data_IF_376147708747
#
_entry.id   IF_376147708747
#
_cell.length_a   1.000
_cell.length_b   1.000
_cell.length_c   1.000
_cell.angle_alpha   90.00
_cell.angle_beta   90.00
_cell.angle_gamma   90.00
#
_symmetry.space_group_name_H-M   'P 1'
#
loop_
_entity.id
_entity.type
_entity.pdbx_description
1 polymer ?
#
# COMPACT_ATOMS: atom_id res chain seq x y z
N UNK A 1 -23.09 15.25 6.69
CA UNK A 1 -22.72 14.09 6.11
C UNK A 1 -21.82 13.55 7.42
N UNK A 2 -21.70 12.20 8.10
CA UNK A 2 -21.18 11.71 8.83
C UNK A 2 -19.70 10.79 8.02
N UNK A 3 -18.52 11.23 8.45
CA UNK A 3 -17.43 10.62 7.50
C UNK A 3 -17.01 9.38 8.24
N UNK A 4 -15.90 8.73 8.03
CA UNK A 4 -15.45 7.71 7.96
C UNK A 4 -14.79 7.72 9.86
N UNK A 5 -14.55 8.97 10.24
CA UNK A 5 -13.72 9.19 11.59
C UNK A 5 -15.32 9.11 12.48
N UNK A 6 -16.23 9.28 12.00
CA UNK A 6 -17.91 9.47 13.06
C UNK A 6 -17.70 11.27 12.75
N UNK A 7 -17.23 12.01 12.00
CA UNK A 7 -17.38 13.33 12.54
C UNK A 7 -18.28 13.66 11.55
N UNK A 8 -19.41 14.82 11.84
CA UNK A 8 -20.04 15.89 10.97
C UNK A 8 -19.71 16.82 10.24
N UNK A 9 -19.42 16.61 8.54
CA UNK A 9 -19.27 17.27 7.65
C UNK A 9 -19.77 18.35 7.05
N UNK A 10 -19.87 19.50 6.85
CA UNK A 10 -20.83 20.27 5.79
C UNK A 10 -20.17 20.32 4.34
N UNK A 11 -20.73 19.36 3.32
CA UNK A 11 -20.18 19.07 2.16
C UNK A 11 -21.32 19.62 1.03
N UNK A 12 -20.52 20.32 0.15
CA UNK A 12 -21.37 21.20 -0.68
C UNK A 12 -22.46 19.98 -1.30
N UNK A 13 -23.47 20.68 -1.65
CA UNK A 13 -24.16 19.75 -2.49
C UNK A 13 -24.19 19.12 -4.11
N UNK A 14 -23.16 20.06 -4.25
CA UNK A 14 -22.62 19.68 -6.05
C UNK A 14 -20.86 20.56 -5.91
N UNK A 15 -19.77 19.39 -4.74
CA UNK A 15 -18.69 19.55 -5.16
C UNK A 15 -18.05 20.29 -6.76
N UNK A 16 -17.15 21.11 -6.77
CA UNK A 16 -16.91 21.37 -8.10
C UNK A 16 -15.38 21.84 -8.09
N UNK A 17 -14.91 22.38 -6.61
CA UNK A 17 -13.77 22.26 -6.88
C UNK A 17 -12.75 20.88 -6.20
N UNK A 18 -13.03 19.47 -6.37
CA UNK A 18 -12.51 19.01 -5.39
C UNK A 18 -10.64 18.49 -5.75
N UNK A 19 -10.14 18.62 -4.16
CA UNK A 19 -8.86 18.33 -3.85
C UNK A 19 -8.74 16.43 -3.32
N UNK A 20 -8.31 15.67 -3.84
CA UNK A 20 -8.09 14.68 -3.53
C UNK A 20 -6.55 14.03 -3.08
N UNK A 21 -6.30 13.98 -1.89
CA UNK A 21 -4.93 13.35 -1.32
C UNK A 21 -4.67 12.29 -0.89
N UNK A 22 -5.52 11.47 -1.17
CA UNK A 22 -5.29 9.45 -1.69
C UNK A 22 -5.40 8.92 -2.96
N UNK A 23 -4.85 8.58 -3.11
CA UNK A 23 -4.39 7.68 -4.29
C UNK A 23 -5.91 6.58 -4.59
N UNK A 24 -6.76 6.55 -3.49
CA UNK A 24 -8.03 6.19 -3.61
C UNK A 24 -9.20 7.07 -3.80
N UNK A 25 -8.59 7.81 -3.33
CA UNK A 25 -9.77 9.14 -3.41
C UNK A 25 -9.76 9.51 -4.84
N UNK A 26 -8.64 9.87 -5.50
CA UNK A 26 -8.17 9.56 -6.76
C UNK A 26 -8.84 8.65 -7.85
N UNK A 27 -8.85 7.65 -7.35
CA UNK A 27 -9.36 6.56 -7.93
C UNK A 27 -11.16 6.64 -8.24
N UNK A 28 -11.75 6.80 -7.58
CA UNK A 28 -12.69 7.08 -6.77
C UNK A 28 -13.30 7.95 -7.59
N UNK A 29 -12.76 9.08 -7.50
CA UNK A 29 -13.57 10.67 -8.50
C UNK A 29 -13.39 10.57 -9.73
N UNK A 30 -12.19 9.98 -10.29
CA UNK A 30 -11.71 9.67 -11.55
C UNK A 30 -13.18 8.66 -12.28
N UNK A 31 -12.81 7.43 -11.19
CA UNK A 31 -14.01 6.77 -12.20
C UNK A 31 -15.37 7.07 -11.77
N UNK A 32 -15.83 8.10 -11.02
CA UNK A 32 -16.85 8.59 -11.31
C UNK A 32 -17.26 9.88 -12.05
N UNK A 33 -16.48 9.81 -12.58
CA UNK A 33 -16.89 10.75 -13.60
C UNK A 33 -16.52 12.50 -12.72
N UNK A 34 -15.68 12.36 -11.46
CA UNK A 34 -15.68 13.64 -11.11
C UNK A 34 -14.73 14.56 -11.18
N UNK A 35 -14.29 15.39 -12.25
CA UNK A 35 -12.50 16.13 -12.17
C UNK A 35 -12.38 16.81 -10.93
N UNK A 36 -10.86 16.66 -10.85
CA UNK A 36 -10.26 16.89 -9.62
C UNK A 36 -9.87 18.54 -10.35
N UNK A 37 -9.40 19.81 -8.92
CA UNK A 37 -8.43 20.61 -9.23
C UNK A 37 -7.12 20.20 -8.31
N UNK A 38 -7.01 19.32 -7.40
CA UNK A 38 -5.57 19.23 -7.12
C UNK A 38 -5.16 17.49 -6.63
N UNK A 39 -4.09 17.28 -6.62
CA UNK A 39 -4.08 15.70 -6.25
C UNK A 39 -2.51 15.20 -5.57
N UNK A 40 -1.89 14.43 -5.29
CA UNK A 40 -0.82 14.19 -4.66
C UNK A 40 -0.29 13.61 -5.74
N UNK A 41 0.66 13.69 -5.28
CA UNK A 41 1.91 12.78 -5.95
C UNK A 41 1.94 10.77 -5.97
N UNK A 42 2.19 10.33 -6.78
CA UNK A 42 2.23 8.91 -6.44
C UNK A 42 3.11 8.60 -5.10
N UNK A 43 3.59 7.69 -4.56
CA UNK A 43 4.02 7.11 -3.36
C UNK A 43 6.00 7.16 -3.75
N UNK A 44 6.09 8.13 -3.77
CA UNK A 44 7.50 8.18 -3.43
C UNK A 44 8.18 8.91 -4.89
N UNK A 45 7.23 9.42 -5.67
CA UNK A 45 7.21 10.05 -6.58
C UNK A 45 7.68 11.24 -6.69
N UNK A 46 7.35 12.49 -7.98
CA UNK A 46 7.45 13.52 -7.52
C UNK A 46 6.23 13.66 -9.07
N UNK A 47 5.14 13.04 -9.48
CA UNK A 47 4.25 13.35 -10.11
C UNK A 47 2.97 12.01 -9.76
N UNK A 48 1.71 12.60 -9.94
CA UNK A 48 1.06 11.81 -9.82
C UNK A 48 1.34 10.64 -10.67
N UNK A 49 0.24 9.44 -9.78
CA UNK A 49 0.53 8.35 -10.27
C UNK A 49 0.26 7.91 -11.81
N UNK A 50 1.42 7.00 -12.25
CA UNK A 50 1.59 7.70 -13.85
C UNK A 50 0.02 6.70 -14.63
N UNK A 51 -0.35 5.77 -13.81
CA UNK A 51 -1.84 5.34 -14.24
C UNK A 51 -3.18 6.20 -14.29
N UNK A 52 -2.68 7.25 -13.63
CA UNK A 52 -4.35 8.31 -14.12
C UNK A 52 -3.57 9.27 -14.72
N UNK A 53 -2.38 9.00 -15.31
CA UNK A 53 -2.33 10.54 -16.16
C UNK A 53 -2.95 11.42 -17.38
N UNK A 54 -3.91 9.96 -17.73
CA UNK A 54 -4.94 10.07 -19.41
C UNK A 54 -6.68 10.47 -18.20
N UNK A 55 -6.37 10.74 -17.03
CA UNK A 55 -7.35 11.61 -16.27
C UNK A 55 -6.97 12.40 -15.76
N UNK A 56 -6.31 13.29 -15.38
CA UNK A 56 -5.86 14.04 -14.52
C UNK A 56 -6.58 15.60 -15.43
N UNK A 57 -6.71 15.92 -16.64
CA UNK A 57 -7.24 17.05 -16.93
C UNK A 57 -6.29 17.93 -16.85
N UNK A 58 -6.72 19.09 -16.32
CA UNK A 58 -6.78 19.87 -15.58
C UNK A 58 -6.07 20.04 -13.73
N UNK A 59 -6.13 18.91 -13.32
CA UNK A 59 -5.48 18.76 -12.10
C UNK A 59 -4.45 18.81 -12.01
N UNK A 60 -3.82 19.74 -10.92
CA UNK A 60 -2.10 19.92 -10.74
C UNK A 60 -2.08 18.53 -9.30
N UNK A 61 -0.57 18.56 -9.51
CA UNK A 61 0.24 18.30 -8.07
C UNK A 61 0.14 19.25 -7.09
N UNK A 62 -0.35 18.52 -5.90
CA UNK A 62 -0.20 19.66 -4.53
C UNK A 62 0.58 19.13 -3.64
N UNK A 63 1.51 18.74 -3.80
CA UNK A 63 2.59 18.01 -3.22
C UNK A 63 2.92 16.52 -3.28
N UNK A 64 3.84 16.24 -2.21
CA UNK A 64 4.27 14.33 -1.69
C UNK A 64 2.76 14.15 -1.19
N UNK A 65 2.50 12.71 -1.52
CA UNK A 65 1.63 11.44 -0.98
C UNK A 65 1.84 11.76 0.43
N UNK A 66 2.81 12.11 1.21
CA UNK A 66 3.23 11.73 2.64
C UNK A 66 2.86 13.39 3.24
N UNK A 67 3.01 14.12 2.67
CA UNK A 67 3.27 15.55 2.44
C UNK A 67 2.65 16.98 2.04
N UNK A 68 1.63 16.78 1.83
CA UNK A 68 0.54 17.55 0.65
C UNK A 68 0.75 19.41 1.13
N UNK A 69 1.11 19.83 0.01
CA UNK A 69 1.20 21.32 0.66
C UNK A 69 -0.35 21.93 0.75
N UNK A 70 -0.38 22.63 2.25
CA UNK A 70 -1.72 23.31 2.26
C UNK A 70 -1.62 24.45 1.52
N UNK A 71 -0.46 25.50 1.31
CA UNK A 71 -0.67 26.45 0.30
C UNK A 71 -0.87 25.99 -0.73
N UNK A 72 -0.04 24.94 -1.69
CA UNK A 72 -0.68 24.35 -2.96
C UNK A 72 -2.34 24.26 -3.33
N UNK A 73 -2.95 23.57 -1.68
CA UNK A 73 -4.36 23.68 -1.63
C UNK A 73 -5.27 24.61 -1.78
N UNK A 74 -4.88 25.61 -0.47
CA UNK A 74 -5.42 26.86 -0.55
C UNK A 74 -5.53 27.72 -1.99
N UNK A 75 -4.52 27.88 -2.85
CA UNK A 75 -4.27 28.24 -3.94
C UNK A 75 -5.26 27.86 -4.96
N UNK A 76 -5.85 26.87 -5.28
CA UNK A 76 -6.57 25.93 -6.03
C UNK A 76 -7.72 26.08 -5.75
N UNK A 77 -8.76 26.85 -3.97
CA UNK A 77 -9.47 27.29 -3.44
C UNK A 77 -10.53 26.09 -4.04
N UNK A 78 -10.38 25.31 -3.09
CA UNK A 78 -11.25 23.51 -3.26
C UNK A 78 -12.46 24.27 -2.42
N UNK A 79 -13.41 23.40 -3.03
CA UNK A 79 -14.67 23.26 -2.44
C UNK A 79 -15.30 21.86 -1.54
N UNK A 80 -14.17 20.93 -1.89
CA UNK A 80 -14.53 19.86 -0.82
C UNK A 80 -12.93 19.48 -0.99
N UNK A 81 -12.07 18.74 0.18
CA UNK A 81 -10.98 18.14 -0.20
C UNK A 81 -11.60 16.41 0.58
N UNK A 82 -11.93 15.67 0.13
CA UNK A 82 -10.97 13.75 -0.29
C UNK A 82 -9.97 13.48 0.51
N UNK A 83 -10.16 12.87 1.72
CA UNK A 83 -8.87 12.22 2.65
C UNK A 83 -9.16 10.93 3.11
N UNK A 84 -8.17 9.72 2.99
CA UNK A 84 -8.31 8.66 3.20
C UNK A 84 -7.27 8.22 3.66
N UNK A 85 -7.14 6.70 4.36
CA UNK A 85 -5.87 6.00 4.63
C UNK A 85 -5.05 6.98 6.02
N UNK A 86 -5.58 7.52 6.45
CA UNK A 86 -4.70 8.62 7.30
C UNK A 86 -3.44 7.38 7.87
N UNK A 87 -2.06 8.37 7.97
CA UNK A 87 -1.34 8.09 8.66
C UNK A 87 -0.85 9.34 9.97
N UNK A 88 -0.16 9.00 10.77
CA UNK A 88 0.54 10.27 11.73
C UNK A 88 0.63 11.77 11.48
N UNK A 89 1.19 11.72 10.35
CA UNK A 89 1.66 12.59 10.04
C UNK A 89 0.95 13.29 9.07
N UNK A 90 -0.09 12.96 8.41
CA UNK A 90 -1.24 13.34 8.08
C UNK A 90 -2.20 13.60 8.68
N UNK A 91 -2.43 13.10 9.63
CA UNK A 91 -3.52 13.31 10.26
C UNK A 91 -3.35 14.93 11.27
N UNK A 92 -1.80 14.77 11.91
CA UNK A 92 -1.22 16.39 12.34
C UNK A 92 -1.75 16.91 11.26
N UNK A 93 -1.76 17.36 9.98
CA UNK A 93 -1.86 18.20 9.33
C UNK A 93 -3.52 18.49 8.46
N UNK A 94 -4.72 17.45 9.43
CA UNK A 94 -6.55 17.54 9.21
C UNK A 94 -6.49 19.05 9.55
N UNK A 95 -5.96 19.87 10.45
CA UNK A 95 -6.58 21.05 10.90
C UNK A 95 -6.28 22.30 9.71
N UNK A 96 -5.00 22.30 9.35
CA UNK A 96 -4.71 23.07 8.48
C UNK A 96 -5.48 22.94 7.12
N UNK A 97 -5.99 22.19 6.74
CA UNK A 97 -6.98 21.62 5.30
C UNK A 97 -8.19 22.13 5.63
N UNK A 98 -8.81 21.59 6.79
CA UNK A 98 -10.19 21.93 7.67
C UNK A 98 -10.22 23.91 7.54
N UNK A 99 -8.98 24.52 7.82
CA UNK A 99 -8.76 26.08 7.10
C UNK A 99 -9.06 26.63 6.18
N UNK A 100 -9.10 25.43 4.99
CA UNK A 100 -9.41 25.83 3.57
C UNK A 100 -10.74 25.39 2.75
N UNK A 101 -10.95 24.28 3.43
CA UNK A 101 -11.97 23.74 2.57
C UNK A 101 -12.80 22.74 3.83
N UNK A 102 -14.10 22.38 3.58
CA UNK A 102 -14.72 20.89 4.05
C UNK A 102 -13.71 19.97 3.64
N UNK A 103 -13.38 19.08 4.56
CA UNK A 103 -12.58 17.58 4.49
C UNK A 103 -13.34 16.30 5.15
N UNK A 104 -13.41 15.54 3.96
CA UNK A 104 -14.12 14.57 4.33
C UNK A 104 -13.14 13.50 4.04
N UNK A 105 -13.36 12.83 5.93
CA UNK A 105 -12.39 11.09 5.55
C UNK A 105 -13.23 10.14 5.05
N UNK A 106 -12.56 9.56 4.09
CA UNK A 106 -13.64 8.58 3.19
C UNK A 106 -12.96 7.25 3.80
N UNK A 107 -11.80 6.95 4.00
CA UNK A 107 -11.76 5.28 4.47
C UNK A 107 -10.29 5.84 5.92
N UNK A 108 -10.92 5.16 6.76
CA UNK A 108 -9.24 4.29 7.78
C UNK A 108 -8.78 3.67 7.21
N UNK A 109 -6.90 3.53 7.51
CA UNK A 109 -6.23 2.48 7.52
C UNK A 109 -6.65 1.14 7.83
N UNK A 110 -6.69 0.30 6.94
CA UNK A 110 -7.06 -1.36 6.83
C UNK A 110 -8.79 -1.29 5.99
N UNK A 111 -9.73 -0.29 6.14
CA UNK A 111 -10.90 -0.14 5.78
C UNK A 111 -10.99 -1.03 3.75
N UNK A 112 -11.58 -1.54 3.75
CA UNK A 112 -12.01 -2.75 2.54
C UNK A 112 -12.21 -1.31 1.47
N UNK A 113 -11.91 -1.46 0.53
CA UNK A 113 -11.89 -0.92 -0.58
C UNK A 113 -13.16 -0.23 -0.84
N UNK A 114 -14.30 -0.97 -1.25
CA UNK A 114 -15.61 -1.12 -1.55
C UNK A 114 -15.56 0.08 -0.63
N UNK A 115 -15.67 0.34 0.44
CA UNK A 115 -16.32 0.86 1.56
C UNK A 115 -15.87 2.09 1.28
N UNK A 116 -14.49 2.28 0.82
CA UNK A 116 -13.77 3.82 0.74
C UNK A 116 -14.24 4.31 -0.43
N UNK A 117 -14.17 3.73 -1.64
CA UNK A 117 -14.99 4.12 -3.01
C UNK A 117 -16.71 4.35 -2.57
N UNK A 118 -17.39 3.78 -1.95
CA UNK A 118 -18.77 4.31 -1.69
C UNK A 118 -19.02 5.58 -0.77
N UNK A 119 -17.88 5.43 0.06
CA UNK A 119 -17.78 6.74 1.11
C UNK A 119 -16.51 7.53 0.01
N UNK A 120 -16.18 8.03 -0.39
CA UNK A 120 -16.21 8.31 -1.38
C UNK A 120 -16.75 9.05 -2.50
N UNK A 121 -17.72 8.61 -3.13
CA UNK A 121 -18.98 8.79 -3.66
C UNK A 121 -19.92 9.63 -2.82
N UNK A 122 -20.19 9.17 -1.70
CA UNK A 122 -21.07 9.84 -0.45
C UNK A 122 -20.70 11.07 -0.05
N UNK A 123 -19.42 11.37 -0.43
CA UNK A 123 -19.04 12.43 -0.06
C UNK A 123 -18.79 13.64 -1.52
N UNK A 124 -19.07 12.76 -2.31
CA UNK A 124 -19.29 13.47 -3.63
C UNK A 124 -20.30 13.87 -4.26
N UNK A 125 -21.45 13.21 -3.43
CA UNK A 125 -23.00 12.83 -3.89
C UNK A 125 -23.17 12.53 -5.36
N UNK A 126 -22.22 11.14 -5.10
CA UNK A 126 -22.96 10.23 -6.44
C UNK A 126 -23.05 8.71 -5.76
N UNK A 127 -23.42 8.08 -4.70
CA UNK A 127 -23.91 7.29 -4.37
C UNK A 127 -24.44 6.13 -5.46
N UNK A 128 -25.39 7.22 -6.51
CA UNK A 128 -25.88 5.99 -7.35
C UNK A 128 -25.35 5.67 -8.65
N UNK A 129 -24.34 6.90 -8.85
CA UNK A 129 -23.59 6.47 -9.56
C UNK A 129 -22.43 5.14 -9.23
N UNK A 130 -21.84 5.33 -7.91
CA UNK A 130 -21.29 4.57 -7.71
C UNK A 130 -21.43 2.91 -7.51
N UNK A 131 -22.71 2.84 -6.92
CA UNK A 131 -24.09 1.80 -6.84
C UNK A 131 -23.75 1.18 -8.36
N UNK A 132 -24.06 1.59 -9.65
CA UNK A 132 -23.89 1.41 -11.00
C UNK A 132 -22.67 1.33 -11.15
N UNK A 133 -21.72 1.68 -10.92
CA UNK A 133 -20.00 1.18 -11.45
C UNK A 133 -19.92 0.18 -10.68
N UNK A 134 -20.21 -0.21 -9.33
CA UNK A 134 -20.01 -1.41 -8.74
C UNK A 134 -20.49 -2.38 -9.60
N UNK A 135 -22.05 -2.19 -9.04
CA UNK A 135 -22.97 -3.50 -10.21
C UNK A 135 -22.20 -4.13 -11.61
N UNK A 136 -21.62 -3.13 -12.30
CA UNK A 136 -20.53 -3.65 -13.80
C UNK A 136 -19.61 -4.24 -13.22
N UNK A 137 -18.55 -3.44 -12.49
CA UNK A 137 -17.61 -4.60 -11.81
C UNK A 137 -17.72 -5.69 -11.54
N UNK A 138 -19.15 -6.26 -10.56
CA UNK A 138 -19.63 -7.37 -10.07
C UNK A 138 -19.94 -8.31 -11.15
N UNK A 139 -20.25 -7.81 -12.14
CA UNK A 139 -21.04 -8.19 -13.46
C UNK A 139 -19.52 -8.85 -14.24
N UNK A 140 -19.14 -7.68 -14.44
CA UNK A 140 -17.46 -8.20 -15.19
C UNK A 140 -16.32 -9.01 -14.58
N UNK A 141 -16.49 -8.86 -12.72
CA UNK A 141 -15.82 -9.99 -12.03
C UNK A 141 -16.22 -11.59 -12.02
N UNK A 142 -17.67 -11.70 -12.45
CA UNK A 142 -18.62 -12.90 -12.51
C UNK A 142 -17.81 -13.06 -13.70
N UNK A 143 -17.99 -13.15 -14.55
CA UNK A 143 -17.54 -13.24 -16.24
C UNK A 143 -16.33 -13.68 -16.60
N UNK A 144 -15.43 -13.22 -15.78
CA UNK A 144 -14.22 -13.04 -15.95
C UNK A 144 -13.75 -14.49 -14.79
N UNK A 145 -14.57 -14.38 -13.75
CA UNK A 145 -14.35 -15.73 -13.21
C UNK A 145 -14.59 -16.80 -13.63
N UNK A 146 -15.88 -17.01 -14.36
CA UNK A 146 -16.33 -17.65 -14.98
C UNK A 146 -15.18 -18.12 -16.22
N UNK A 147 -14.45 -17.46 -16.36
CA UNK A 147 -13.38 -18.09 -17.60
C UNK A 147 -12.00 -18.35 -16.76
N UNK A 148 -11.74 -18.31 -15.69
CA UNK A 148 -10.27 -18.94 -14.94
C UNK A 148 -10.57 -20.52 -14.82
N UNK A 149 -9.30 -20.82 -14.48
CA UNK A 149 -9.21 -22.34 -14.29
C UNK A 149 -10.12 -22.23 -12.99
N UNK A 150 -10.76 -23.13 -12.30
CA UNK A 150 -10.68 -23.58 -10.90
C UNK A 150 -10.07 -24.31 -10.15
N UNK A 151 -9.62 -23.49 -8.68
CA UNK A 151 -8.90 -24.24 -7.96
C UNK A 151 -7.17 -24.20 -8.12
N UNK A 152 -7.06 -22.96 -9.23
CA UNK A 152 -5.44 -22.86 -9.08
C UNK A 152 -5.37 -21.81 -7.82
N UNK A 153 -3.87 -21.73 -7.25
CA UNK A 153 -3.46 -20.79 -6.23
C UNK A 153 -2.99 -19.94 -7.03
N UNK A 154 -2.77 -18.70 -6.38
CA UNK A 154 -2.57 -17.33 -6.36
C UNK A 154 -1.77 -16.98 -5.19
N UNK A 155 -0.30 -16.50 -5.88
CA UNK A 155 0.63 -15.72 -4.55
C UNK A 155 0.70 -14.44 -4.85
N UNK A 156 0.65 -13.61 -4.55
CA UNK A 156 0.76 -12.01 -5.10
C UNK A 156 2.23 -11.91 -3.91
N UNK A 157 3.56 -11.18 -5.04
CA UNK A 157 4.66 -10.97 -4.14
C UNK A 157 4.42 -8.93 -5.10
N UNK A 158 5.01 -8.67 -3.81
CA UNK A 158 5.81 -6.85 -4.39
C UNK A 158 7.03 -7.29 -4.11
N UNK A 159 7.95 -6.80 -4.93
CA UNK A 159 9.48 -6.61 -4.85
C UNK A 159 10.16 -5.17 -4.22
N UNK A 160 10.13 -5.11 -3.10
CA UNK A 160 11.30 -3.69 -2.27
C UNK A 160 12.54 -4.34 -2.36
N UNK A 161 13.01 -2.48 -2.34
CA UNK A 161 14.79 -2.92 -1.97
C UNK A 161 15.43 -3.64 -1.52
N UNK A 162 14.49 -4.09 -0.16
CA UNK A 162 15.14 -5.06 0.82
C UNK A 162 15.13 -6.88 0.40
N UNK A 163 13.65 -6.98 -0.97
CA UNK A 163 13.41 -8.15 -0.99
C UNK A 163 12.07 -8.18 -1.60
N UNK A 164 11.52 -9.20 -2.11
CA UNK A 164 10.48 -10.08 -2.19
C UNK A 164 9.80 -10.11 -0.61
N UNK A 165 8.37 -9.20 -0.88
CA UNK A 165 7.41 -10.10 0.35
C UNK A 165 6.02 -10.72 -0.36
N UNK A 166 5.68 -11.42 0.45
CA UNK A 166 4.34 -11.69 0.34
C UNK A 166 3.16 -11.03 0.87
N UNK A 167 2.12 -10.25 0.01
CA UNK A 167 0.95 -9.79 0.10
C UNK A 167 -0.02 -10.32 1.08
N UNK A 168 -0.63 -9.16 2.17
CA UNK A 168 -1.38 -10.71 2.77
C UNK A 168 -2.83 -10.57 2.49
N UNK A 169 -3.78 -11.52 2.62
CA UNK A 169 -4.59 -11.91 2.00
C UNK A 169 -5.51 -10.92 2.24
N UNK A 170 -5.53 -10.01 2.99
CA UNK A 170 -6.26 -9.14 2.89
C UNK A 170 -6.22 -7.94 2.11
N UNK A 171 -5.36 -7.80 1.83
CA UNK A 171 -4.52 -6.57 0.88
C UNK A 171 -5.27 -6.53 -0.48
N UNK A 172 -5.62 -5.32 -1.01
CA UNK A 172 -6.17 -4.86 -1.63
C UNK A 172 -5.92 -6.04 -3.33
N UNK A 173 -5.13 -6.17 -4.04
CA UNK A 173 -5.02 -7.14 -4.55
C UNK A 173 -5.74 -8.85 -4.35
N UNK A 174 -4.97 -9.02 -3.63
CA UNK A 174 -5.32 -10.10 -2.86
C UNK A 174 -6.72 -10.32 -3.00
N UNK A 175 -7.72 -9.50 -2.60
CA UNK A 175 -9.10 -9.11 -2.23
C UNK A 175 -9.81 -9.87 -3.55
N UNK A 176 -9.03 -8.22 -4.73
CA UNK A 176 -9.57 -8.48 -6.10
C UNK A 176 -9.32 -10.31 -6.88
N UNK A 177 -8.13 -10.73 -6.26
CA UNK A 177 -7.95 -12.83 -7.07
C UNK A 177 -8.82 -12.88 -6.34
N UNK A 178 -9.00 -13.02 -4.91
CA UNK A 178 -10.15 -14.36 -4.23
C UNK A 178 -11.40 -13.83 -4.89
N UNK A 179 -12.13 -12.41 -5.03
CA UNK A 179 -13.31 -12.06 -5.75
C UNK A 179 -13.29 -12.80 -7.06
N UNK A 180 -12.02 -13.16 -7.65
CA UNK A 180 -12.28 -14.12 -9.00
C UNK A 180 -12.57 -15.39 -8.79
N UNK A 181 -12.84 -16.08 -7.21
CA UNK A 181 -12.99 -17.45 -7.50
C UNK A 181 -11.09 -18.19 -7.05
N UNK A 182 -9.65 -17.79 -7.19
CA UNK A 182 -8.51 -18.02 -6.88
C UNK A 182 -8.29 -18.48 -5.26
N UNK A 183 -7.68 -19.20 -5.52
CA UNK A 183 -7.26 -19.71 -3.76
C UNK A 183 -6.55 -19.22 -3.21
N UNK A 184 -5.53 -19.21 -2.39
CA UNK A 184 -3.86 -18.82 -2.04
C UNK A 184 -3.70 -19.73 -0.82
N UNK A 185 -2.51 -19.91 -0.87
CA UNK A 185 -1.34 -21.25 -0.45
C UNK A 185 -2.10 -21.20 1.17
N UNK A 186 -2.77 -22.33 1.78
CA UNK A 186 -2.58 -21.93 3.44
C UNK A 186 -1.88 -21.35 4.07
N UNK A 187 -0.58 -21.58 3.79
CA UNK A 187 0.38 -20.94 4.70
C UNK A 187 0.65 -18.97 4.35
N UNK A 188 0.01 -18.73 3.51
CA UNK A 188 -0.14 -17.59 3.43
C UNK A 188 -1.48 -16.90 4.41
N UNK A 189 -1.96 -17.70 4.54
CA UNK A 189 -3.68 -16.93 5.18
C UNK A 189 -3.37 -16.66 6.15
N UNK A 190 -2.25 -16.75 7.34
CA UNK A 190 -2.00 -16.25 8.69
C UNK A 190 -1.48 -14.40 8.60
N UNK A 191 -0.77 -14.22 7.36
CA UNK A 191 -0.40 -12.86 7.42
C UNK A 191 -1.56 -11.91 7.65
N UNK A 192 -0.79 -11.03 8.95
CA UNK A 192 -2.37 -10.17 8.90
C UNK A 192 -1.88 -8.70 8.79
N UNK A 193 -3.29 -8.44 8.64
CA UNK A 193 -3.38 -7.04 8.43
C UNK A 193 -3.51 -6.79 6.29
N UNK A 194 -3.49 -5.17 6.38
CA UNK A 194 -3.64 -5.17 4.66
C UNK A 194 -2.26 -4.84 3.61
N UNK A 195 -0.95 -4.71 4.11
CA UNK A 195 0.22 -4.92 4.09
C UNK A 195 0.65 -5.82 3.43
N UNK A 196 1.98 -6.48 4.28
CA UNK A 196 2.31 -7.69 3.57
C UNK A 196 3.04 -8.69 4.75
N UNK A 197 3.62 -9.89 4.95
CA UNK A 197 4.45 -10.30 5.39
C UNK A 197 6.30 -9.96 5.42
N UNK A 198 6.59 -10.94 6.26
CA UNK A 198 7.88 -10.47 6.13
C UNK A 198 8.80 -11.08 4.55
N UNK A 199 10.20 -9.78 4.61
CA UNK A 199 11.00 -9.86 3.46
C UNK A 199 11.36 -11.84 3.26
N UNK A 200 11.10 -11.99 2.08
CA UNK A 200 11.09 -14.13 1.60
C UNK A 200 12.79 -13.69 1.13
N UNK A 201 13.97 -14.69 2.09
CA UNK A 201 15.12 -14.25 1.32
C UNK A 201 15.16 -14.97 0.25
N UNK A 202 16.16 -14.76 -0.89
CA UNK A 202 16.81 -15.63 -1.86
C UNK A 202 16.89 -16.57 -1.72
N UNK A 203 16.91 -17.63 -0.70
CA UNK A 203 16.91 -18.88 -0.61
C UNK A 203 15.76 -19.61 -0.40
N UNK A 204 14.62 -18.77 0.17
CA UNK A 204 13.69 -18.90 0.27
C UNK A 204 12.27 -18.69 -1.07
N UNK A 205 13.11 -17.82 -2.24
CA UNK A 205 11.94 -17.70 -3.24
C UNK A 205 11.08 -18.64 -3.58
N UNK A 206 11.37 -20.02 -3.84
CA UNK A 206 10.61 -21.37 -4.03
C UNK A 206 9.99 -21.85 -3.17
N UNK A 207 9.90 -21.21 -2.24
CA UNK A 207 8.27 -21.35 -0.90
C UNK A 207 7.36 -20.29 -1.46
N UNK A 208 7.66 -19.45 -2.39
CA UNK A 208 6.41 -18.45 -2.86
C UNK A 208 5.70 -19.21 -3.80
N UNK A 209 6.23 -20.49 -4.30
CA UNK A 209 4.90 -21.46 -4.90
C UNK A 209 4.46 -22.35 -4.27
N UNK A 210 5.24 -23.02 -3.09
CA UNK A 210 5.00 -24.10 -2.06
C UNK A 210 3.84 -23.44 -1.13
N UNK A 211 3.53 -22.56 -0.81
CA UNK A 211 2.81 -21.90 0.17
C UNK A 211 3.83 -22.35 1.48
N UNK A 212 3.64 -20.94 2.08
CA UNK A 212 4.57 -20.83 3.21
C UNK A 212 4.21 -22.26 4.29
N UNK A 213 5.57 -23.20 4.59
CA UNK A 213 4.88 -23.83 5.76
C UNK A 213 4.66 -23.44 7.55
N UNK A 214 3.93 -23.11 7.91
CA UNK A 214 3.79 -22.50 8.96
C UNK A 214 4.92 -22.90 10.12
N UNK A 215 5.63 -21.34 10.03
CA UNK A 215 6.64 -21.18 10.77
C UNK A 215 5.90 -21.23 12.28
N UNK A 216 5.82 -21.58 13.39
CA UNK A 216 5.54 -21.42 14.62
C UNK A 216 6.34 -19.85 14.82
N UNK A 217 5.64 -19.12 14.96
CA UNK A 217 6.27 -17.51 15.96
C UNK A 217 6.64 -17.48 16.66
N UNK A 218 8.14 -18.54 17.04
CA UNK A 218 8.66 -18.09 18.52
C UNK A 218 8.44 -16.99 18.77
N UNK A 219 7.65 -16.52 19.49
CA UNK A 219 7.58 -15.03 19.85
C UNK A 219 8.82 -15.47 21.32
N UNK A 220 9.83 -14.34 21.11
CA UNK A 220 11.30 -14.59 21.96
C UNK A 220 10.40 -14.35 23.54
N UNK A 221 10.17 -15.27 24.21
CA UNK A 221 9.51 -15.60 25.66
C UNK A 221 10.92 -14.73 26.06
N UNK A 222 10.87 -13.54 26.57
CA UNK A 222 12.26 -13.73 26.92
C UNK A 222 12.66 -14.22 28.33
N UNK A 223 13.44 -14.86 28.02
CA UNK A 223 13.88 -15.99 29.23
C UNK A 223 13.99 -15.33 30.41
N UNK A 224 13.46 -15.21 31.31
CA UNK A 224 13.45 -14.31 32.86
C UNK A 224 13.80 -15.61 33.53
N UNK A 225 14.67 -15.87 33.78
CA UNK A 225 15.29 -16.66 35.11
C UNK A 225 16.68 -17.06 34.97
N UNK A 226 17.24 -15.72 35.46
CA UNK A 226 18.71 -15.72 36.38
C UNK A 226 18.86 -15.14 37.47
N UNK A 227 18.66 -15.39 38.42
CA UNK A 227 18.45 -15.22 39.74
C UNK A 227 19.74 -15.64 40.10
N UNK A 228 21.37 -15.23 40.42
CA UNK A 228 21.93 -15.36 41.02
C UNK A 228 22.23 -14.70 42.01
N UNK A 229 22.07 -15.37 43.19
CA UNK A 229 22.38 -14.70 44.65
C UNK A 229 23.94 -15.57 44.49
N UNK A 230 25.19 -14.50 45.22
CA UNK A 230 26.64 -15.40 45.11
C UNK A 230 27.01 -16.29 46.30
N UNK A 231 27.72 -16.83 45.93
CA UNK A 231 28.45 -17.49 47.59
C UNK A 231 29.75 -18.35 46.57
N UNK A 232 31.07 -18.25 47.25
CA UNK A 232 32.22 -18.38 46.49
C UNK A 232 33.07 -20.12 46.92
N UNK A 233 33.77 -20.38 46.00
CA UNK A 233 34.94 -21.23 46.45
C UNK A 233 35.75 -21.91 45.40
N UNK A 234 37.04 -22.04 45.67
CA UNK A 234 38.13 -22.48 44.52
C UNK A 234 38.26 -21.56 43.05
N UNK A 235 40.12 -21.28 43.55
CA UNK A 235 40.59 -20.75 42.58
C UNK A 235 41.20 -21.45 41.15
N UNK A 236 41.20 -20.63 39.83
CA UNK A 236 42.59 -20.73 39.31
C UNK A 236 42.83 -21.95 38.09
N UNK A 237 42.32 -21.32 37.13
CA UNK A 237 43.14 -21.12 36.25
C UNK A 237 42.78 -20.54 34.76
N UNK A 238 43.54 -19.66 34.74
CA UNK A 238 43.64 -18.86 33.15
C UNK A 238 44.57 -19.40 31.73
N UNK A 239 44.26 -19.76 30.90
CA UNK A 239 44.86 -20.07 29.78
C UNK A 239 44.87 -18.96 28.64
N UNK A 240 45.60 -18.06 28.63
CA UNK A 240 45.93 -17.45 27.44
C UNK A 240 46.29 -17.80 25.84
N UNK A 241 46.12 -17.75 25.10
CA UNK A 241 46.55 -18.13 23.54
C UNK A 241 45.53 -18.04 22.90
N UNK A 242 45.13 -17.53 21.58
CA UNK A 242 45.87 -16.95 20.63
C UNK A 242 44.55 -16.55 19.39
N UNK A 243 44.74 -15.11 19.24
CA UNK A 243 44.29 -14.88 17.81
C UNK A 243 44.58 -15.54 16.73
N UNK A 244 43.64 -15.86 15.87
CA UNK A 244 43.75 -16.13 13.92
C UNK A 244 43.30 -15.57 13.16
N UNK A 245 43.88 -14.69 12.67
CA UNK A 245 44.01 -14.26 11.48
C UNK A 245 43.44 -14.67 9.99
N UNK A 246 42.49 -14.00 9.67
CA UNK A 246 41.79 -14.61 8.35
C UNK A 246 41.82 -13.14 7.30
N UNK A 247 42.40 -13.84 6.26
CA UNK A 247 42.83 -13.05 5.10
C UNK A 247 41.75 -12.52 4.22
N UNK A 248 41.51 -11.95 3.86
CA UNK A 248 40.53 -11.30 2.47
C UNK A 248 41.50 -11.60 0.96
N UNK A 249 40.38 -12.84 0.22
CA UNK A 249 40.77 -12.64 -0.94
C UNK A 249 39.51 -12.16 -1.64
N UNK A 250 40.27 -10.93 -2.34
CA UNK A 250 39.07 -10.40 -3.45
C UNK A 250 39.35 -10.92 -4.86
N UNK A 251 38.30 -11.34 -5.59
CA UNK A 251 38.21 -12.03 -6.50
C UNK A 251 37.03 -10.85 -7.81
N UNK A 252 38.03 -9.85 -8.38
CA UNK A 252 36.91 -9.23 -9.68
C UNK A 252 36.88 -10.18 -10.65
N UNK A 253 35.42 -10.08 -10.56
CA UNK A 253 34.83 -10.79 -12.27
C UNK A 253 33.94 -9.34 -12.98
N UNK A 254 34.78 -9.37 -13.85
CA UNK A 254 34.42 -8.39 -15.24
C UNK A 254 33.52 -8.86 -16.34
N UNK A 255 32.00 -8.52 -16.21
CA UNK A 255 31.48 -7.79 -17.45
C UNK A 255 31.58 -7.69 -18.60
N UNK A 256 31.82 -8.51 -19.70
CA UNK A 256 31.78 -8.20 -21.21
C UNK A 256 29.76 -7.29 -21.41
N UNK A 257 30.62 -5.69 -21.95
CA UNK A 257 29.69 -5.23 -22.36
C UNK A 257 29.65 -5.89 -24.27
N UNK A 258 28.56 -5.83 -24.58
CA UNK A 258 27.73 -5.39 -26.23
C UNK A 258 26.88 -4.81 -26.35
N UNK A 259 27.11 -3.39 -26.46
CA UNK A 259 27.16 -2.82 -27.95
C UNK A 259 25.95 -2.32 -28.88
N UNK A 260 24.98 -1.28 -29.42
CA UNK A 260 23.97 -0.85 -29.57
C UNK A 260 23.53 -1.78 -30.97
N UNK A 261 22.46 -1.15 -31.70
CA UNK A 261 22.01 -1.59 -33.15
C UNK A 261 20.69 -0.69 -32.64
N UNK A 262 20.16 -0.43 -32.58
CA UNK A 262 19.90 0.57 -34.44
C UNK A 262 18.46 -0.03 -35.13
N UNK A 263 17.60 0.89 -34.41
CA UNK A 263 16.24 0.99 -35.07
C UNK A 263 15.90 0.62 -36.60
N UNK A 264 14.70 0.13 -36.72
CA UNK A 264 14.25 0.06 -37.89
C UNK A 264 12.50 0.42 -37.77
N UNK A 265 11.60 1.04 -37.67
CA UNK A 265 10.79 1.32 -37.97
C UNK A 265 9.78 0.35 -39.52
N UNK A 266 8.37 0.29 -39.29
CA UNK A 266 7.58 -0.01 -40.69
C UNK A 266 6.31 -0.19 -39.61
N UNK A 267 5.55 0.58 -40.59
CA UNK A 267 4.17 1.12 -41.13
C UNK A 267 3.23 -0.04 -41.25
#
# INVERSE_FOLDING_TARGET
MVDSTGAEVEVPLNPQRVVALSERDMDAAFALGVPLVGVVNGRGAQTPPAYLQSYLGDAVSVGAFSEPSPEAILNLNPDLILIGGMFPELEAMLPSFREIAPVFVTFNSGDDWRLAFQNAAYGLNRTAEAEAWLADYDARAADLAGKLPAGDEVTIVRFNPDGPVIMAPASFASTIVTSLGLTRPEGQMSIEGQGHGDTVSLEAISAIDAGMPRWPIRSMARCRRCRTTPSPSSTARCGRRSAARWRRRSSSTTWPRRSEHSSQSLT
#
